data_IF_545356593649
#
_entry.id   IF_545356593649
#
_cell.length_a   1.000
_cell.length_b   1.000
_cell.length_c   1.000
_cell.angle_alpha   90.00
_cell.angle_beta   90.00
_cell.angle_gamma   90.00
#
_symmetry.space_group_name_H-M   'P 1'
#
loop_
_entity.id
_entity.type
_entity.pdbx_description
1 polymer ?
#
# COMPACT_ATOMS: atom_id res chain seq x y z
N UNK A 1 -3.48 5.22 11.94
CA UNK A 1 -2.42 5.45 11.18
C UNK A 1 -2.89 6.46 9.65
N UNK A 2 -1.61 7.36 9.10
CA UNK A 2 -2.42 8.11 7.93
C UNK A 2 -2.87 7.25 6.76
N UNK A 3 -3.51 7.36 6.02
CA UNK A 3 -4.82 6.75 5.36
C UNK A 3 -3.59 6.73 3.71
N UNK A 4 -3.60 5.80 3.35
CA UNK A 4 -2.93 5.93 2.21
C UNK A 4 -4.49 5.88 1.06
N UNK A 5 -4.38 7.47 0.24
CA UNK A 5 -4.97 6.98 -0.84
C UNK A 5 -5.24 5.88 -1.82
N UNK A 6 -5.91 5.87 -2.93
CA UNK A 6 -5.89 4.94 -3.82
C UNK A 6 -5.22 5.53 -5.21
N UNK A 7 -5.04 6.75 -5.09
CA UNK A 7 -4.27 7.74 -6.08
C UNK A 7 -3.28 7.39 -5.83
N UNK A 8 -2.48 7.34 -4.40
CA UNK A 8 -0.95 7.54 -4.11
C UNK A 8 -0.79 6.09 -4.23
N UNK A 9 -1.58 4.99 -3.73
CA UNK A 9 -1.13 3.30 -4.43
C UNK A 9 -0.76 3.58 -5.93
N UNK A 10 -1.66 4.31 -6.58
CA UNK A 10 -1.88 3.68 -7.70
C UNK A 10 -0.02 4.35 -8.72
N UNK A 11 -0.27 5.59 -8.11
CA UNK A 11 1.21 6.26 -8.66
C UNK A 11 2.54 5.29 -8.31
N UNK A 12 2.03 4.95 -6.90
CA UNK A 12 3.50 3.54 -6.53
C UNK A 12 3.68 2.70 -7.26
N UNK A 13 2.36 2.32 -8.06
CA UNK A 13 1.90 1.12 -8.73
C UNK A 13 2.58 1.65 -10.20
N UNK A 14 2.74 2.49 -11.10
CA UNK A 14 3.26 2.60 -11.82
C UNK A 14 4.42 2.93 -11.86
N UNK A 15 5.15 3.45 -11.19
CA UNK A 15 6.73 3.95 -11.02
C UNK A 15 7.31 2.46 -10.90
N UNK A 16 6.53 1.31 -9.55
CA UNK A 16 6.84 0.31 -10.19
C UNK A 16 6.70 -0.86 -11.14
N UNK A 17 5.67 -0.64 -12.00
CA UNK A 17 5.63 -1.20 -13.38
C UNK A 17 6.89 -0.56 -14.28
N UNK A 18 6.92 0.77 -14.34
CA UNK A 18 7.85 0.94 -15.39
C UNK A 18 9.40 0.17 -14.75
N UNK A 19 9.65 0.05 -13.98
CA UNK A 19 10.87 -0.45 -13.26
C UNK A 19 11.34 -2.11 -13.58
N UNK A 20 9.66 -3.01 -13.50
CA UNK A 20 9.89 -4.33 -13.47
C UNK A 20 9.12 -4.55 -14.64
N UNK A 21 8.81 -3.91 -15.79
CA UNK A 21 8.45 -4.73 -16.91
C UNK A 21 6.65 -5.49 -16.31
N UNK A 22 6.35 -4.76 -15.81
CA UNK A 22 4.97 -5.77 -14.97
C UNK A 22 3.64 -4.61 -15.21
N UNK A 23 2.67 -5.21 -15.30
CA UNK A 23 0.82 -4.60 -15.33
C UNK A 23 0.11 -4.20 -14.23
N UNK A 24 -0.37 -3.42 -14.12
CA UNK A 24 -1.88 -3.22 -13.08
C UNK A 24 -3.16 -4.12 -13.57
N UNK A 25 -3.28 -5.26 -13.24
CA UNK A 25 -4.70 -5.89 -13.73
C UNK A 25 -5.81 -5.93 -13.07
N UNK A 26 -5.56 -5.20 -11.95
CA UNK A 26 -6.85 -4.81 -10.92
C UNK A 26 -6.57 -3.39 -10.08
N UNK A 27 -7.22 -2.74 -10.53
CA UNK A 27 -7.74 -1.17 -10.06
C UNK A 27 -8.73 -2.03 -8.51
N UNK A 28 -9.51 -2.48 -8.33
CA UNK A 28 -10.17 -2.86 -7.13
C UNK A 28 -9.18 -3.34 -6.35
N UNK A 29 -8.39 -4.19 -6.38
CA UNK A 29 -7.50 -4.77 -5.65
C UNK A 29 -6.71 -3.61 -4.88
N UNK A 30 -5.88 -2.43 -6.12
CA UNK A 30 -5.59 -1.12 -5.31
C UNK A 30 -6.31 -0.61 -4.56
N UNK A 31 -7.17 -0.16 -4.82
CA UNK A 31 -8.22 0.77 -3.98
C UNK A 31 -8.68 -0.46 -2.31
N UNK A 32 -9.06 -1.74 -2.29
CA UNK A 32 -8.60 -2.18 -1.38
C UNK A 32 -7.62 -2.36 -0.23
N UNK A 33 -6.60 -2.89 -1.08
CA UNK A 33 -5.00 -2.64 -0.46
C UNK A 33 -4.91 -1.18 0.30
N UNK A 34 -5.33 -0.13 -0.50
CA UNK A 34 -4.65 1.67 -0.39
C UNK A 34 -5.66 1.84 1.61
N UNK A 35 -6.91 1.10 1.18
CA UNK A 35 -7.78 1.41 2.59
C UNK A 35 -7.24 0.39 3.62
N UNK A 36 -6.21 -0.41 3.60
CA UNK A 36 -5.90 -1.15 5.43
C UNK A 36 -5.30 -0.34 6.12
N UNK A 37 -4.38 0.89 5.45
CA UNK A 37 -3.10 1.39 6.36
C UNK A 37 -3.98 2.63 7.02
N UNK A 38 -5.34 2.85 6.79
CA UNK A 38 -6.10 3.56 7.26
C UNK A 38 -7.57 3.45 7.88
N UNK A 39 -7.80 1.95 7.86
CA UNK A 39 -8.74 1.59 8.09
C UNK A 39 -9.14 1.77 9.75
N UNK A 40 -10.48 1.77 9.77
CA UNK A 40 -11.57 2.10 11.58
C UNK A 40 -12.35 1.91 11.40
N UNK A 41 -12.89 0.96 12.47
CA UNK A 41 -14.08 0.68 12.84
C UNK A 41 -14.92 1.38 13.91
N UNK A 42 -15.80 2.09 13.72
CA UNK A 42 -16.72 2.83 14.57
C UNK A 42 -16.18 4.23 15.00
N UNK A 43 -14.91 4.71 14.05
CA UNK A 43 -13.57 5.72 14.41
C UNK A 43 -12.55 5.18 15.42
N UNK A 44 -12.53 3.84 15.52
CA UNK A 44 -11.60 3.33 16.52
C UNK A 44 -10.43 2.58 15.69
N UNK A 45 -9.23 2.90 15.71
CA UNK A 45 -8.36 2.46 14.66
C UNK A 45 -8.00 1.03 14.57
N UNK A 46 -8.17 0.55 13.65
CA UNK A 46 -7.33 -0.92 13.40
C UNK A 46 -5.88 -0.99 14.18
N UNK A 47 -5.39 -0.02 13.76
CA UNK A 47 -3.51 0.30 13.92
C UNK A 47 -2.94 0.96 15.02
N UNK A 48 -2.49 0.38 15.76
CA UNK A 48 -1.84 1.70 16.60
C UNK A 48 -0.41 1.77 15.87
N UNK A 49 0.21 1.40 15.38
CA UNK A 49 1.79 0.92 15.14
C UNK A 49 1.36 1.16 13.35
N UNK A 50 2.99 2.54 12.95
CA UNK A 50 3.27 2.63 11.60
C UNK A 50 3.51 1.13 10.74
N UNK A 51 4.08 0.35 11.61
CA UNK A 51 5.01 -0.73 10.97
C UNK A 51 3.86 -2.15 11.32
N UNK A 52 2.91 -2.26 12.04
CA UNK A 52 1.66 -2.74 12.30
C UNK A 52 0.83 -2.68 10.61
N UNK A 53 0.70 -1.57 10.51
CA UNK A 53 -0.48 -1.20 9.69
C UNK A 53 0.64 -1.66 8.12
N UNK A 54 1.82 -0.76 7.87
CA UNK A 54 2.71 -1.58 7.14
C UNK A 54 2.68 -2.86 6.92
N UNK A 55 2.96 -4.01 7.33
CA UNK A 55 2.69 -5.19 7.42
C UNK A 55 1.33 -5.99 6.62
N UNK A 56 0.64 -5.33 7.17
CA UNK A 56 -0.86 -5.20 6.64
C UNK A 56 -1.25 -5.13 5.24
N UNK A 57 -0.53 -4.21 4.71
CA UNK A 57 -0.51 -3.36 4.09
C UNK A 57 0.23 -4.59 2.80
N UNK A 58 1.30 -4.87 2.90
CA UNK A 58 1.95 -5.79 2.54
C UNK A 58 1.29 -6.95 2.29
N UNK A 59 0.62 -7.87 3.38
CA UNK A 59 -0.07 -9.26 3.42
C UNK A 59 -1.53 -8.95 2.28
N UNK A 60 -2.08 -7.88 2.30
CA UNK A 60 -3.17 -7.28 1.52
C UNK A 60 -2.67 -7.25 0.11
N UNK A 61 -1.40 -6.80 -0.47
CA UNK A 61 -1.29 -6.87 -1.64
C UNK A 61 -1.08 -7.90 -2.41
N UNK A 62 -0.31 -9.17 -1.55
CA UNK A 62 0.44 -10.20 -1.74
C UNK A 62 -0.91 -11.27 -2.02
N UNK A 63 -2.14 -10.74 -1.01
CA UNK A 63 -3.25 -11.52 -1.13
C UNK A 63 -4.48 -11.16 -2.24
N UNK A 64 -4.29 -9.58 -2.74
CA UNK A 64 -4.91 -9.52 -3.93
C UNK A 64 -4.88 -9.41 -5.29
N UNK A 65 -2.99 -9.42 -5.16
CA UNK A 65 -2.46 -9.30 -6.55
C UNK A 65 -2.83 -8.51 -7.73
N UNK A 66 -2.82 -7.26 -6.90
CA UNK A 66 -3.03 -6.39 -8.57
C UNK A 66 -2.69 -6.05 -9.45
N UNK A 67 -1.16 -6.62 -9.60
CA UNK A 67 -0.32 -7.17 -10.40
C UNK A 67 -0.45 -8.46 -11.52
N UNK A 68 -0.36 -8.43 -12.71
CA UNK A 68 -0.04 -9.63 -13.47
C UNK A 68 1.01 -10.55 -12.92
N UNK A 69 2.50 -10.17 -12.39
CA UNK A 69 3.11 -10.81 -11.42
C UNK A 69 4.07 -9.88 -11.07
N UNK A 70 4.56 -10.38 -9.87
CA UNK A 70 5.51 -10.14 -9.09
C UNK A 70 4.99 -9.19 -8.02
N UNK A 71 3.59 -9.57 -7.37
CA UNK A 71 2.87 -9.28 -6.69
C UNK A 71 3.83 -9.08 -4.50
N UNK A 72 4.59 -10.08 -4.76
CA UNK A 72 5.47 -10.24 -3.20
C UNK A 72 6.68 -8.91 -3.29
N UNK A 73 7.11 -8.33 -4.69
CA UNK A 73 8.00 -7.92 -4.16
C UNK A 73 7.46 -6.44 -4.18
N UNK A 74 6.43 -5.99 -5.11
CA UNK A 74 5.83 -4.89 -5.31
C UNK A 74 5.23 -4.67 -3.88
N UNK A 75 4.42 -5.65 -2.94
CA UNK A 75 3.72 -5.69 -2.11
C UNK A 75 5.11 -5.16 -0.49
N UNK A 76 6.30 -5.60 -0.89
CA UNK A 76 7.53 -5.37 -0.12
C UNK A 76 7.97 -3.81 -0.43
N UNK A 77 7.91 -3.57 -1.74
CA UNK A 77 8.48 -1.93 -1.97
C UNK A 77 7.02 -1.09 -1.27
N UNK A 78 5.82 -1.45 -1.70
CA UNK A 78 5.04 -0.48 -0.80
C UNK A 78 5.29 -0.29 0.31
N UNK A 79 5.45 -1.35 1.00
CA UNK A 79 5.60 -1.53 2.38
C UNK A 79 6.49 -0.41 2.84
N UNK A 80 7.93 -0.79 2.40
CA UNK A 80 8.73 0.07 2.47
C UNK A 80 8.91 2.03 2.35
N UNK A 81 7.86 2.15 1.07
CA UNK A 81 7.53 3.53 0.92
C UNK A 81 6.71 4.17 1.96
N UNK A 82 5.80 3.19 2.28
CA UNK A 82 4.50 3.73 3.24
C UNK A 82 5.12 3.97 4.86
N UNK A 83 5.93 2.57 4.82
CA UNK A 83 6.92 3.12 6.51
C UNK A 83 7.72 4.80 6.45
N UNK A 84 8.61 4.60 5.20
CA UNK A 84 9.23 5.87 5.91
C UNK A 84 8.31 7.17 5.38
N UNK A 85 6.88 7.25 4.59
CA UNK A 85 6.40 8.42 4.42
C UNK A 85 5.25 8.65 5.90
N UNK A 86 4.72 7.14 6.00
CA UNK A 86 4.45 7.68 7.17
C UNK A 86 4.94 7.50 8.93
N UNK A 87 6.20 7.67 8.75
CA UNK A 87 7.18 8.05 9.67
C UNK A 87 7.89 9.40 9.57
N UNK A 88 8.11 9.69 8.30
CA UNK A 88 8.21 10.93 7.89
C UNK A 88 7.77 11.82 6.73
N UNK A 89 6.34 12.85 7.87
CA UNK A 89 5.74 13.57 7.13
C UNK A 89 6.83 14.57 6.31
N UNK A 90 6.71 15.22 5.43
CA UNK A 90 7.87 15.53 4.81
C UNK A 90 7.77 17.21 5.57
N UNK A 91 8.62 17.71 5.92
CA UNK A 91 9.08 18.75 6.87
C UNK A 91 8.74 19.66 5.35
N UNK A 92 8.05 20.75 5.60
CA UNK A 92 7.74 22.31 4.49
C UNK A 92 8.97 22.00 3.94
#
# INVERSE_FOLDING_TARGET
>A
MKALSPEQLLIIADAFCDKHNVQVTSFSALVAAAAVPGARFEGIAVFTEVTEAARALEEAICRLEPLDHANEDFAAYVRAVYKKWALHPLTD
#
